data_IF_019362055399
#
_entry.id   IF_019362055399
#
_cell.length_a   1.000
_cell.length_b   1.000
_cell.length_c   1.000
_cell.angle_alpha   90.00
_cell.angle_beta   90.00
_cell.angle_gamma   90.00
#
_symmetry.space_group_name_H-M   'P 1'
#
loop_
_entity.id
_entity.type
_entity.pdbx_description
1 polymer ?
#
# COMPACT_ATOMS: atom_id res chain seq x y z
N UNK A 1 17.86 -30.56 45.93
CA UNK A 1 17.76 -29.33 45.65
C UNK A 1 18.16 -29.02 44.03
N UNK A 2 16.76 -28.97 43.44
CA UNK A 2 16.62 -28.56 41.75
C UNK A 2 17.15 -27.13 41.63
N UNK A 3 17.81 -27.41 40.76
CA UNK A 3 18.77 -25.98 39.76
C UNK A 3 17.59 -25.06 38.88
N UNK A 4 17.16 -24.30 39.45
CA UNK A 4 15.93 -23.11 38.60
C UNK A 4 16.72 -22.78 37.29
N UNK A 5 16.81 -23.83 36.12
CA UNK A 5 17.30 -23.17 35.02
C UNK A 5 16.55 -21.67 34.55
N UNK A 6 17.49 -20.81 34.80
CA UNK A 6 17.14 -19.48 34.21
C UNK A 6 16.51 -19.60 32.57
N UNK A 7 15.52 -18.81 32.83
CA UNK A 7 14.39 -18.84 31.10
C UNK A 7 15.50 -17.74 30.84
N UNK A 8 16.09 -18.02 29.84
CA UNK A 8 16.75 -17.13 28.42
C UNK A 8 15.83 -16.14 28.15
N UNK A 9 15.83 -14.76 28.63
CA UNK A 9 15.04 -13.85 28.26
C UNK A 9 15.89 -13.36 27.01
N UNK A 10 14.75 -13.99 25.87
CA UNK A 10 15.16 -12.97 24.81
C UNK A 10 15.37 -11.33 24.94
N UNK A 11 16.18 -10.97 24.01
CA UNK A 11 16.18 -9.21 24.33
C UNK A 11 14.95 -9.20 24.00
N UNK A 12 14.26 -8.21 25.38
CA UNK A 12 12.79 -7.66 24.36
C UNK A 12 13.27 -6.46 23.70
N UNK A 13 12.89 -6.79 22.56
CA UNK A 13 13.38 -5.97 21.18
C UNK A 13 12.68 -4.61 21.69
N UNK A 14 13.08 -3.40 21.34
CA UNK A 14 12.66 -2.38 22.70
C UNK A 14 11.78 -1.79 21.33
N UNK A 15 10.37 -2.30 21.35
CA UNK A 15 9.47 -1.53 20.46
C UNK A 15 9.32 0.00 20.52
N UNK A 16 10.25 0.86 19.10
CA UNK A 16 10.45 1.80 19.16
C UNK A 16 9.11 3.09 19.06
N UNK A 17 8.70 3.33 20.85
CA UNK A 17 7.64 3.99 20.72
C UNK A 17 7.48 5.02 20.27
N UNK A 18 8.93 5.59 19.60
CA UNK A 18 8.64 7.12 18.52
C UNK A 18 7.95 6.73 17.70
N UNK A 19 7.87 5.48 17.05
CA UNK A 19 7.14 5.93 15.67
C UNK A 19 5.54 6.10 15.79
N UNK A 20 5.40 7.11 14.46
CA UNK A 20 3.89 7.45 14.69
C UNK A 20 2.97 6.85 13.75
N UNK A 21 2.28 6.24 14.10
CA UNK A 21 1.46 5.26 13.19
C UNK A 21 -0.22 5.75 12.97
N UNK A 22 -0.60 5.50 11.44
CA UNK A 22 -1.82 5.78 10.93
C UNK A 22 -2.80 5.16 11.82
N UNK A 23 -3.87 5.52 11.71
CA UNK A 23 -5.45 5.02 11.90
C UNK A 23 -5.83 4.29 10.97
N UNK A 24 -6.59 2.90 11.12
CA UNK A 24 -6.50 2.07 10.32
C UNK A 24 -8.31 2.73 9.09
N UNK A 25 -8.86 3.52 9.76
CA UNK A 25 -9.72 4.07 8.93
C UNK A 25 -9.64 5.42 8.33
N UNK A 26 -8.48 5.91 8.41
CA UNK A 26 -7.65 6.81 7.53
C UNK A 26 -7.28 5.83 6.54
N UNK A 27 -6.11 4.97 6.80
CA UNK A 27 -5.80 4.25 5.57
C UNK A 27 -7.11 3.24 4.05
N UNK A 28 -8.03 3.09 5.31
CA UNK A 28 -9.39 2.79 4.49
C UNK A 28 -9.81 3.66 3.71
N UNK A 29 -10.29 4.82 3.94
CA UNK A 29 -10.67 5.98 3.18
C UNK A 29 -9.91 6.42 1.96
N UNK A 30 -8.61 6.63 2.32
CA UNK A 30 -7.74 6.91 1.48
C UNK A 30 -7.10 6.06 0.07
N UNK A 31 -7.30 4.16 0.73
CA UNK A 31 -7.32 3.40 -0.43
C UNK A 31 -8.65 3.50 -1.03
N UNK A 32 -10.00 3.75 -0.97
CA UNK A 32 -10.88 4.14 -1.29
C UNK A 32 -11.00 5.20 -2.45
N UNK A 33 -10.91 6.18 -1.89
CA UNK A 33 -11.21 7.20 -2.50
C UNK A 33 -9.71 7.96 -3.44
N UNK A 34 -8.82 7.31 -2.93
CA UNK A 34 -7.62 8.04 -3.63
C UNK A 34 -7.45 7.00 -5.14
N UNK A 35 -6.32 5.46 -4.44
CA UNK A 35 -6.49 4.64 -5.31
C UNK A 35 -6.06 3.63 -4.39
N UNK A 36 -6.01 2.15 -4.73
CA UNK A 36 -5.47 1.08 -4.06
C UNK A 36 -3.59 0.95 -4.17
N UNK A 37 -3.48 1.52 -5.12
CA UNK A 37 -1.48 1.90 -4.60
C UNK A 37 -1.15 2.25 -3.79
N UNK A 38 -1.70 3.53 -3.47
CA UNK A 38 -1.44 4.79 -2.84
C UNK A 38 -1.90 3.62 -1.19
N UNK A 39 -3.02 3.18 -1.09
CA UNK A 39 -3.65 2.51 -0.20
C UNK A 39 -2.00 1.23 0.30
N UNK A 40 -2.15 0.62 -0.67
CA UNK A 40 -1.41 -0.50 -0.30
C UNK A 40 0.61 0.14 0.21
N UNK A 41 0.72 1.05 -0.61
CA UNK A 41 2.03 1.97 0.36
C UNK A 41 2.00 2.12 1.39
N UNK A 42 0.99 3.27 1.81
CA UNK A 42 0.83 3.36 3.20
C UNK A 42 0.66 2.17 4.05
N UNK A 43 -0.43 1.33 3.84
CA UNK A 43 -0.09 0.03 4.44
C UNK A 43 1.13 -0.58 4.77
N UNK A 44 2.04 -0.82 3.50
CA UNK A 44 3.47 -0.96 4.14
C UNK A 44 4.37 0.14 4.88
N UNK A 45 4.12 1.11 4.88
CA UNK A 45 4.58 1.91 5.69
C UNK A 45 4.13 1.84 7.02
N UNK A 46 2.72 1.80 7.32
CA UNK A 46 2.55 1.54 8.75
C UNK A 46 2.84 0.15 9.02
N UNK A 47 2.96 -1.11 8.34
CA UNK A 47 3.54 -2.20 9.24
C UNK A 47 5.04 -2.08 9.73
N UNK A 48 6.26 -1.50 8.53
CA UNK A 48 7.09 -0.90 8.87
C UNK A 48 7.05 0.03 10.34
N UNK A 49 6.59 0.90 10.52
CA UNK A 49 6.30 1.39 11.93
C UNK A 49 5.42 0.89 13.17
N UNK A 50 5.53 -0.17 12.77
CA UNK A 50 4.74 -1.14 13.76
C UNK A 50 5.32 -2.24 14.25
N UNK A 51 6.99 -2.38 13.63
CA UNK A 51 7.75 -3.38 13.64
C UNK A 51 7.41 -4.40 14.09
N UNK A 52 6.82 -5.05 12.49
CA UNK A 52 6.28 -6.07 11.71
C UNK A 52 6.71 -6.49 10.63
N UNK A 53 8.38 -6.47 10.80
CA UNK A 53 8.46 -6.68 8.82
C UNK A 53 8.33 -8.11 8.08
N UNK A 54 8.31 -9.17 8.57
CA UNK A 54 7.82 -10.52 8.00
C UNK A 54 6.52 -10.55 7.25
N UNK A 55 5.44 -9.29 7.10
CA UNK A 55 4.45 -9.51 6.66
C UNK A 55 4.52 -8.45 5.24
N UNK A 56 5.93 -7.93 4.90
CA UNK A 56 6.07 -6.84 3.97
C UNK A 56 6.27 -7.43 2.81
N UNK A 57 6.59 -8.82 2.88
CA UNK A 57 7.19 -9.62 1.53
C UNK A 57 5.98 -10.32 0.90
N UNK A 58 4.65 -10.31 1.37
CA UNK A 58 3.12 -10.34 0.68
C UNK A 58 2.44 -8.95 -0.05
N UNK A 59 3.62 -8.08 0.22
CA UNK A 59 3.06 -6.72 -0.46
C UNK A 59 3.57 -6.32 -1.49
N UNK A 60 4.74 -6.54 -1.54
CA UNK A 60 5.60 -6.63 -2.56
C UNK A 60 4.73 -7.29 -4.00
N UNK A 61 4.15 -8.41 -3.87
CA UNK A 61 3.24 -8.91 -5.33
C UNK A 61 2.07 -7.87 -5.16
N UNK A 62 1.51 -6.95 -3.92
CA UNK A 62 0.10 -6.17 -4.41
C UNK A 62 0.84 -5.45 -5.19
N UNK A 63 1.62 -4.48 -5.18
CA UNK A 63 2.02 -3.54 -6.37
C UNK A 63 2.32 -4.07 -7.27
N UNK A 64 2.73 -5.02 -7.40
CA UNK A 64 3.04 -5.81 -9.17
C UNK A 64 1.88 -6.32 -9.75
N UNK A 65 0.88 -6.81 -8.50
CA UNK A 65 -0.70 -6.92 -9.09
C UNK A 65 -1.31 -5.89 -9.59
N UNK A 66 -1.63 -4.54 -8.86
CA UNK A 66 -1.99 -3.34 -9.22
C UNK A 66 -1.22 -2.75 -10.63
N UNK A 67 -0.04 -3.00 -11.08
CA UNK A 67 0.40 -2.61 -12.14
C UNK A 67 0.39 -2.76 -13.24
N UNK A 68 0.29 -4.85 -13.05
CA UNK A 68 -0.37 -5.63 -14.18
C UNK A 68 -1.54 -5.21 -14.51
N UNK A 69 -2.61 -5.39 -13.52
CA UNK A 69 -3.99 -4.58 -13.66
C UNK A 69 -4.40 -3.39 -14.46
N UNK A 70 -3.11 -2.75 -14.07
CA UNK A 70 -3.72 -1.23 -14.49
C UNK A 70 -3.02 -1.32 -16.13
N UNK A 71 -2.20 -2.23 -16.54
CA UNK A 71 -1.50 -2.45 -17.93
C UNK A 71 -2.73 -2.98 -18.67
N UNK A 72 -3.35 -4.04 -18.41
CA UNK A 72 -4.31 -4.79 -18.54
C UNK A 72 -5.58 -3.80 -18.87
N UNK A 73 -6.13 -3.13 -18.18
CA UNK A 73 -7.32 -1.89 -18.14
C UNK A 73 -6.79 -1.14 -19.15
N UNK A 74 -5.56 -0.48 -19.45
CA UNK A 74 -5.14 0.28 -21.08
C UNK A 74 -5.33 -0.45 -21.62
N UNK A 75 -5.12 -1.69 -22.05
CA UNK A 75 -4.88 -2.01 -22.98
C UNK A 75 -6.87 -2.72 -23.53
N UNK A 76 -7.97 -2.48 -22.95
CA UNK A 76 -8.80 -2.84 -22.77
C UNK A 76 -9.63 -1.67 -23.79
N UNK A 77 -10.44 -1.82 -24.49
CA UNK A 77 -11.26 -0.84 -25.67
C UNK A 77 -12.09 -0.18 -25.02
N UNK A 78 -12.63 -0.66 -23.87
CA UNK A 78 -13.80 -0.06 -23.02
C UNK A 78 -13.58 -0.06 -21.55
N UNK A 79 -13.49 1.76 -21.53
CA UNK A 79 -12.80 2.23 -20.45
C UNK A 79 -13.73 2.30 -19.46
N UNK A 80 -15.30 1.86 -19.60
CA UNK A 80 -16.32 2.47 -19.01
C UNK A 80 -16.68 1.97 -17.92
N UNK A 81 -16.43 0.42 -18.26
CA UNK A 81 -17.15 -0.55 -17.23
C UNK A 81 -16.05 -0.64 -16.10
N UNK A 82 -14.39 -0.51 -16.40
CA UNK A 82 -13.43 -0.67 -15.68
C UNK A 82 -13.24 -0.21 -14.38
N UNK A 83 -13.22 0.98 -14.83
CA UNK A 83 -13.38 2.51 -13.49
C UNK A 83 -14.66 1.83 -11.98
N UNK A 84 -15.73 0.96 -12.63
CA UNK A 84 -16.17 0.39 -11.42
C UNK A 84 -15.75 -0.74 -10.72
N UNK A 85 -14.93 -1.76 -11.77
CA UNK A 85 -14.28 -2.99 -11.32
C UNK A 85 -13.06 -2.07 -10.23
N UNK A 86 -12.12 -1.44 -10.80
CA UNK A 86 -11.25 -0.76 -9.74
C UNK A 86 -12.01 0.21 -8.25
N UNK A 87 -13.01 0.26 -8.62
CA UNK A 87 -13.51 1.27 -7.00
C UNK A 87 -13.68 0.40 -6.54
N UNK A 88 -14.69 -0.95 -7.27
CA UNK A 88 -14.85 -2.17 -6.08
C UNK A 88 -13.47 -2.90 -5.65
N UNK A 89 -11.92 -3.27 -6.26
CA UNK A 89 -11.21 -3.69 -5.43
C UNK A 89 -10.66 -2.56 -4.92
N UNK A 90 -10.47 -1.41 -4.38
CA UNK A 90 -10.37 -0.44 -3.77
C UNK A 90 -11.16 -0.29 -2.63
N UNK A 91 -12.07 -0.33 -2.89
CA UNK A 91 -13.30 -0.89 -1.44
C UNK A 91 -12.81 -2.07 -0.46
N UNK A 92 -12.80 -3.45 -1.88
CA UNK A 92 -12.15 -4.75 -1.17
C UNK A 92 -11.16 -4.07 -0.05
N UNK A 93 -10.15 -3.42 -0.82
CA UNK A 93 -8.66 -3.39 -0.21
C UNK A 93 -8.70 -2.63 0.80
N UNK A 94 -9.41 -1.43 1.04
CA UNK A 94 -9.28 -0.75 1.95
C UNK A 94 -10.28 -1.34 3.43
N UNK A 95 -11.25 -1.89 3.17
CA UNK A 95 -11.76 -2.44 3.80
C UNK A 95 -10.78 -3.65 4.63
N UNK A 96 -10.26 -4.27 4.08
CA UNK A 96 -9.30 -5.74 4.11
C UNK A 96 -7.86 -4.83 5.13
N UNK A 97 -7.49 -3.94 4.53
CA UNK A 97 -6.20 -3.11 5.15
C UNK A 97 -6.59 -2.32 6.56
N UNK A 98 -7.96 -2.19 6.98
CA UNK A 98 -8.29 -1.52 7.72
C UNK A 98 -8.53 -2.35 9.26
N UNK A 99 -9.35 -3.79 8.83
CA UNK A 99 -9.68 -4.88 9.45
C UNK A 99 -8.67 -5.40 9.95
N UNK A 100 -7.53 -5.64 9.14
CA UNK A 100 -6.05 -6.20 9.06
C UNK A 100 -5.19 -5.16 10.20
N UNK A 101 -5.06 -4.35 10.26
CA UNK A 101 -4.53 -2.92 11.17
C UNK A 101 -5.14 -3.26 12.23
N UNK A 102 -6.13 -2.75 12.52
CA UNK A 102 -6.97 -2.48 13.73
C UNK A 102 -6.27 -3.20 14.97
N UNK A 103 -6.07 -4.23 15.05
CA UNK A 103 -5.39 -5.13 16.27
C UNK A 103 -4.28 -4.44 16.33
N UNK A 104 -3.16 -4.39 15.72
CA UNK A 104 -2.13 -3.67 15.50
C UNK A 104 -1.80 -2.28 16.17
N UNK A 105 -2.56 -1.94 15.42
CA UNK A 105 -3.27 -0.08 16.08
C UNK A 105 -3.39 0.09 17.11
N UNK A 106 -4.54 -0.47 17.32
CA UNK A 106 -4.78 -0.88 19.25
C UNK A 106 -3.42 -1.46 19.99
N UNK A 107 -3.08 -2.14 19.87
CA UNK A 107 -2.20 -2.76 20.57
C UNK A 107 -1.17 -1.54 20.80
N UNK A 108 -0.68 -1.07 19.31
CA UNK A 108 0.16 0.27 19.70
C UNK A 108 -0.14 1.39 20.63
N UNK A 109 -1.48 1.58 20.47
CA UNK A 109 -2.10 2.75 21.35
C UNK A 109 -1.78 3.11 23.09
N UNK A 110 -2.21 1.28 23.29
CA UNK A 110 -2.27 0.72 23.88
C UNK A 110 -0.91 0.74 25.17
N UNK A 111 0.18 0.04 24.41
CA UNK A 111 1.40 -0.01 24.95
C UNK A 111 2.35 1.60 24.53
N UNK A 112 1.62 2.38 24.70
CA UNK A 112 2.03 4.13 24.53
C UNK A 112 2.37 5.00 23.32
N UNK A 113 2.11 4.56 22.75
CA UNK A 113 2.69 4.36 20.94
C UNK A 113 1.65 5.98 20.66
N UNK A 114 2.20 6.73 19.42
CA UNK A 114 1.44 7.94 19.10
C UNK A 114 1.14 7.66 17.66
N UNK A 115 -0.19 8.19 17.24
CA UNK A 115 -1.26 7.89 16.14
C UNK A 115 -0.26 9.03 15.23
N UNK A 116 -0.13 9.09 14.07
CA UNK A 116 -0.04 9.52 13.43
C UNK A 116 -0.95 10.70 12.29
N UNK A 117 -0.99 12.06 12.10
CA UNK A 117 -2.02 12.54 11.52
C UNK A 117 -2.24 12.24 10.24
N UNK A 118 -3.67 12.46 10.26
CA UNK A 118 -4.47 12.06 8.86
C UNK A 118 -3.97 12.72 8.04
N UNK A 119 -3.80 14.07 7.67
CA UNK A 119 -3.14 14.97 6.64
C UNK A 119 -2.07 14.81 6.65
N UNK A 120 -1.02 13.81 6.83
CA UNK A 120 0.31 13.30 6.36
C UNK A 120 0.16 12.13 5.84
N UNK A 121 -0.72 11.56 6.32
CA UNK A 121 -1.13 10.18 5.22
C UNK A 121 -1.65 10.60 3.72
N UNK A 122 -2.83 11.89 3.96
CA UNK A 122 -3.30 12.16 2.73
C UNK A 122 -2.33 12.77 1.78
N UNK A 123 -1.62 13.79 2.33
CA UNK A 123 0.07 14.75 1.57
C UNK A 123 0.87 13.19 0.72
N UNK A 124 1.38 12.49 1.77
CA UNK A 124 2.22 11.51 1.15
C UNK A 124 1.42 10.23 0.19
N UNK A 125 0.31 10.67 0.07
CA UNK A 125 -0.84 9.48 -0.93
C UNK A 125 -1.20 10.36 -2.42
N UNK A 126 -1.46 11.61 -1.80
CA UNK A 126 -0.93 12.26 -3.22
C UNK A 126 -0.19 12.67 -3.80
N UNK A 127 1.50 12.57 -2.90
CA UNK A 127 2.18 12.26 -3.71
C UNK A 127 2.77 11.23 -4.33
N UNK A 128 2.25 9.88 -4.03
CA UNK A 128 2.50 9.04 -4.76
C UNK A 128 1.49 8.48 -5.53
N UNK A 129 0.44 8.87 -5.72
CA UNK A 129 -0.80 9.07 -6.78
C UNK A 129 -0.12 9.75 -8.05
N UNK A 130 0.61 11.06 -7.76
CA UNK A 130 0.90 11.52 -8.75
C UNK A 130 1.86 11.18 -9.38
N UNK A 131 3.35 10.81 -8.35
CA UNK A 131 4.38 9.76 -9.18
C UNK A 131 3.60 8.60 -10.15
N UNK A 132 2.77 8.00 -9.62
CA UNK A 132 2.39 7.00 -10.26
C UNK A 132 1.70 7.17 -11.37
N UNK A 133 0.53 8.21 -11.88
CA UNK A 133 0.01 8.57 -13.04
C UNK A 133 1.29 9.27 -14.02
N UNK A 134 1.91 9.80 -13.25
CA UNK A 134 3.14 10.38 -13.86
C UNK A 134 4.00 9.13 -14.75
N UNK A 135 4.46 7.75 -14.16
CA UNK A 135 4.80 7.08 -14.57
C UNK A 135 4.25 5.97 -15.92
N UNK A 136 2.80 5.91 -15.36
CA UNK A 136 2.01 5.38 -15.90
C UNK A 136 1.58 6.17 -17.45
N UNK A 137 0.86 7.53 -17.56
CA UNK A 137 1.73 8.65 -18.84
C UNK A 137 3.26 8.70 -19.34
N UNK A 138 4.03 8.27 -18.72
CA UNK A 138 5.14 7.92 -19.98
C UNK A 138 5.46 6.65 -20.01
N UNK A 139 4.59 5.57 -19.40
CA UNK A 139 4.43 4.05 -20.32
C UNK A 139 3.51 4.27 -21.10
N UNK A 140 2.13 4.73 -21.15
CA UNK A 140 2.20 4.71 -22.80
C UNK A 140 2.22 5.77 -23.52
N UNK A 141 2.61 6.55 -23.22
CA UNK A 141 3.89 7.47 -24.48
C UNK A 141 4.31 6.75 -25.09
N UNK A 142 5.80 6.09 -24.10
CA UNK A 142 6.60 5.08 -25.13
C UNK A 142 5.85 3.94 -25.66
N UNK A 143 4.36 3.27 -25.16
CA UNK A 143 4.56 2.34 -26.37
C UNK A 143 3.85 3.04 -27.57
N UNK A 144 3.20 4.17 -27.28
CA UNK A 144 2.37 4.51 -28.33
C UNK A 144 3.43 5.00 -29.54
N UNK A 145 4.74 5.72 -29.08
CA UNK A 145 5.46 5.71 -30.26
C UNK A 145 6.52 4.69 -30.72
N UNK A 146 6.26 3.85 -29.78
CA UNK A 146 7.10 2.44 -30.45
C UNK A 146 6.06 1.71 -31.59
N UNK A 147 4.90 1.45 -31.09
CA UNK A 147 3.80 1.03 -31.95
C UNK A 147 3.60 1.73 -33.14
N UNK A 148 3.48 3.21 -33.19
CA UNK A 148 3.72 4.16 -34.61
C UNK A 148 5.27 3.66 -35.18
N UNK A 149 6.23 3.64 -34.39
CA UNK A 149 7.51 3.50 -35.38
C UNK A 149 7.45 2.29 -35.90
N UNK A 150 6.74 1.12 -35.74
CA UNK A 150 6.49 -0.22 -36.02
C UNK A 150 5.77 -0.63 -37.25
N UNK A 151 4.47 -0.01 -37.02
CA UNK A 151 3.60 0.58 -37.87
C UNK A 151 4.02 1.16 -39.13
N UNK A 152 4.62 2.35 -39.31
CA UNK A 152 4.70 3.45 -40.21
C UNK A 152 5.77 2.99 -40.99
N UNK A 153 6.46 1.60 -40.54
CA UNK A 153 7.65 1.15 -41.20
C UNK A 153 7.51 -0.19 -41.92
N UNK A 154 5.99 -0.60 -41.81
CA UNK A 154 5.76 -1.92 -42.74
C UNK A 154 5.07 -1.01 -43.77
N UNK A 155 4.76 0.07 -44.26
CA UNK A 155 4.23 0.40 -45.14
C UNK A 155 5.48 1.02 -46.53
#
# INVERSE_FOLDING_TARGET
>A
MEDITTQTGAPIEQINNNSRVWNPNTLKWITIFLSGITGIILYIINYYRLDHPNKKQKLLLGIVFFILLTIVVIALPNFNSVRYVFFGINIALGIYYSADQKNYFTQHIKDGGRKASAWSAIGLSILFLVTYLFIVGILIYVVDLILSSVIYKSF
#
